data_IF_415686956561
#
_entry.id   IF_415686956561
#
_cell.length_a   1.000
_cell.length_b   1.000
_cell.length_c   1.000
_cell.angle_alpha   90.00
_cell.angle_beta   90.00
_cell.angle_gamma   90.00
#
_symmetry.space_group_name_H-M   'P 1'
#
loop_
_entity.id
_entity.type
_entity.pdbx_description
1 polymer ?
#
# COMPACT_ATOMS: atom_id res chain seq x y z
N UNK A 1 0.39 -58.66 -24.13
CA UNK A 1 1.12 -58.23 -22.85
C UNK A 1 1.43 -57.23 -22.81
N UNK A 2 0.92 -55.74 -22.00
CA UNK A 2 1.37 -54.65 -22.16
C UNK A 2 2.50 -54.28 -21.96
N UNK A 3 3.24 -52.97 -22.09
CA UNK A 3 4.50 -52.51 -21.70
C UNK A 3 4.81 -51.97 -19.98
N UNK A 4 6.14 -52.63 -20.03
CA UNK A 4 6.69 -52.42 -18.37
C UNK A 4 7.15 -50.95 -18.21
N UNK A 5 6.08 -50.86 -16.75
CA UNK A 5 6.70 -49.64 -15.77
C UNK A 5 7.39 -48.74 -15.68
N UNK A 6 6.77 -47.65 -16.35
CA UNK A 6 8.42 -45.98 -16.24
C UNK A 6 8.20 -45.91 -14.76
N UNK A 7 9.24 -45.96 -14.33
CA UNK A 7 10.21 -45.34 -12.80
C UNK A 7 9.04 -44.13 -12.19
N UNK A 8 9.11 -44.48 -11.09
CA UNK A 8 8.50 -43.02 -10.32
C UNK A 8 9.54 -41.93 -10.26
N UNK A 9 9.03 -40.79 -10.59
CA UNK A 9 9.91 -39.61 -10.28
C UNK A 9 8.55 -38.42 -9.32
N UNK A 10 8.64 -38.01 -8.79
CA UNK A 10 8.06 -37.31 -7.88
C UNK A 10 7.19 -36.37 -8.31
N UNK A 11 6.13 -36.73 -7.95
CA UNK A 11 4.76 -35.76 -8.72
C UNK A 11 5.18 -34.54 -7.83
N UNK A 12 5.94 -33.56 -8.50
CA UNK A 12 5.90 -32.51 -8.18
C UNK A 12 4.84 -31.73 -9.08
N UNK A 13 3.78 -31.01 -7.71
CA UNK A 13 2.82 -30.26 -8.13
C UNK A 13 3.09 -29.34 -9.28
N UNK A 14 2.88 -28.53 -10.07
CA UNK A 14 3.97 -27.52 -11.04
C UNK A 14 3.09 -26.18 -10.37
N UNK A 15 2.99 -26.14 -9.01
CA UNK A 15 2.78 -24.73 -8.62
C UNK A 15 3.87 -24.22 -7.75
N UNK A 16 4.91 -24.46 -7.89
CA UNK A 16 5.87 -24.24 -7.30
C UNK A 16 6.86 -22.78 -7.97
N UNK A 17 6.51 -22.23 -8.97
CA UNK A 17 7.58 -21.01 -9.34
C UNK A 17 6.91 -20.10 -9.97
N UNK A 18 5.67 -19.41 -9.64
CA UNK A 18 5.26 -18.07 -9.63
C UNK A 18 4.34 -17.67 -8.31
N UNK A 19 5.00 -17.44 -6.92
CA UNK A 19 4.64 -16.94 -5.67
C UNK A 19 5.17 -15.80 -5.67
N UNK A 20 5.89 -14.94 -6.58
CA UNK A 20 6.38 -13.25 -7.19
C UNK A 20 5.42 -12.50 -7.64
N UNK A 21 4.39 -11.68 -6.27
CA UNK A 21 3.37 -11.15 -6.61
C UNK A 21 1.84 -11.06 -6.90
N UNK A 22 1.72 -11.92 -6.13
CA UNK A 22 0.16 -12.38 -6.04
C UNK A 22 -0.59 -10.94 -5.00
N UNK A 23 -1.16 -10.00 -5.89
CA UNK A 23 -1.94 -9.41 -5.39
C UNK A 23 -2.89 -9.80 -5.15
N UNK A 24 -3.78 -10.53 -3.71
CA UNK A 24 -4.71 -10.55 -3.61
C UNK A 24 -5.89 -9.81 -3.65
N UNK A 25 -7.03 -10.06 -4.53
CA UNK A 25 -7.76 -9.53 -4.21
C UNK A 25 -8.79 -9.17 -2.71
N UNK A 26 -8.29 -7.16 -2.88
CA UNK A 26 -8.75 -6.85 -1.70
C UNK A 26 -10.53 -7.03 -1.45
N UNK A 27 -10.36 -7.99 -0.35
CA UNK A 27 -11.74 -8.30 -0.13
C UNK A 27 -13.12 -7.05 0.31
N UNK A 28 -13.93 -7.03 -0.12
CA UNK A 28 -15.24 -6.29 -0.53
C UNK A 28 -14.92 -5.64 0.97
N UNK A 29 -14.97 -4.57 1.34
CA UNK A 29 -15.37 -3.83 2.58
C UNK A 29 -16.34 -4.05 3.41
N UNK A 30 -15.90 -4.31 4.36
CA UNK A 30 -17.20 -5.12 5.41
C UNK A 30 -18.17 -4.17 5.37
N UNK A 31 -18.31 -2.58 5.38
CA UNK A 31 -19.41 -1.35 5.81
C UNK A 31 -19.67 -0.76 4.47
N UNK A 32 -20.42 -0.51 3.55
CA UNK A 32 -20.68 0.32 2.76
C UNK A 32 -20.32 1.85 3.27
N UNK A 33 -19.66 2.49 2.29
CA UNK A 33 -19.45 4.00 2.51
C UNK A 33 -20.19 4.94 3.27
N UNK A 34 -21.85 5.02 2.85
CA UNK A 34 -22.71 5.68 3.23
C UNK A 34 -22.70 5.86 4.69
N UNK A 35 -22.73 4.26 4.78
CA UNK A 35 -22.90 3.92 6.47
C UNK A 35 -22.16 4.16 7.18
N UNK A 36 -20.56 4.42 6.71
CA UNK A 36 -19.25 4.78 7.50
C UNK A 36 -19.88 6.44 7.92
N UNK A 37 -20.08 7.02 6.87
CA UNK A 37 -20.59 8.68 7.00
C UNK A 37 -21.89 9.18 7.84
N UNK A 38 -22.21 8.31 7.68
CA UNK A 38 -23.55 8.22 8.94
C UNK A 38 -23.49 7.80 10.06
N UNK A 39 -22.81 6.74 10.46
CA UNK A 39 -22.17 6.43 11.77
C UNK A 39 -21.06 7.25 12.52
N UNK A 40 -20.35 8.34 11.24
CA UNK A 40 -19.44 9.30 11.84
C UNK A 40 -19.98 10.17 12.18
N UNK A 41 -20.97 10.99 11.04
CA UNK A 41 -22.31 11.91 11.92
C UNK A 41 -23.20 11.71 13.24
N UNK A 42 -23.66 10.52 13.41
CA UNK A 42 -24.24 10.09 14.50
C UNK A 42 -23.39 10.58 15.53
N UNK A 43 -22.44 9.97 15.92
CA UNK A 43 -21.09 10.65 17.22
C UNK A 43 -20.70 11.70 17.21
N UNK A 44 -20.36 12.41 15.90
CA UNK A 44 -20.12 14.16 16.17
C UNK A 44 -21.42 15.00 15.83
N UNK A 45 -22.42 15.14 15.70
CA UNK A 45 -23.55 15.94 16.00
C UNK A 45 -24.17 15.81 16.89
N UNK A 46 -24.87 14.65 17.38
CA UNK A 46 -25.25 14.10 18.62
C UNK A 46 -24.55 14.53 20.40
N UNK A 47 -22.82 14.59 20.15
CA UNK A 47 -22.47 14.38 21.12
C UNK A 47 -22.36 13.17 21.91
N UNK A 48 -22.90 11.59 21.19
CA UNK A 48 -22.80 10.70 21.87
C UNK A 48 -21.47 9.54 21.85
N UNK A 49 -21.32 8.91 22.70
CA UNK A 49 -20.34 8.28 22.86
C UNK A 49 -19.80 7.31 21.65
N UNK A 50 -18.53 7.08 21.40
CA UNK A 50 -18.41 6.06 20.69
C UNK A 50 -19.11 4.07 20.71
N UNK A 51 -19.15 4.39 22.01
CA UNK A 51 -19.92 2.71 22.65
C UNK A 51 -21.23 2.50 22.42
N UNK A 52 -22.10 3.66 22.74
CA UNK A 52 -23.52 3.71 22.73
C UNK A 52 -23.84 3.82 21.27
N UNK A 53 -23.09 3.79 20.39
CA UNK A 53 -23.73 4.12 18.62
C UNK A 53 -22.71 2.87 18.08
N UNK A 54 -21.58 2.57 18.54
CA UNK A 54 -21.48 1.07 17.92
C UNK A 54 -22.17 0.17 18.35
N UNK A 55 -22.25 0.16 19.44
CA UNK A 55 -23.77 -1.12 20.17
C UNK A 55 -24.95 -0.79 19.41
N UNK A 56 -25.24 0.06 19.02
CA UNK A 56 -26.95 0.50 18.55
C UNK A 56 -26.69 0.07 17.03
N UNK A 57 -25.46 0.44 16.46
CA UNK A 57 -25.42 -0.47 14.71
C UNK A 57 -24.97 -1.31 14.95
N UNK A 58 -24.50 -2.41 15.75
CA UNK A 58 -24.32 -3.45 15.69
C UNK A 58 -22.39 -3.72 15.38
N UNK A 59 -21.45 -2.63 15.34
CA UNK A 59 -20.43 -2.19 14.76
C UNK A 59 -19.19 -2.74 15.70
N UNK A 60 -17.95 -3.52 15.35
CA UNK A 60 -16.95 -2.72 16.48
C UNK A 60 -16.55 -1.58 16.77
N UNK A 61 -16.52 -1.01 18.33
CA UNK A 61 -15.93 0.15 18.35
C UNK A 61 -14.98 0.92 17.63
N UNK A 62 -13.81 0.25 17.66
CA UNK A 62 -12.49 0.26 17.11
C UNK A 62 -12.45 0.99 15.35
N UNK A 63 -13.54 -0.17 14.35
CA UNK A 63 -13.73 0.17 13.66
C UNK A 63 -14.48 1.96 12.93
N UNK A 64 -15.13 2.13 14.34
CA UNK A 64 -15.96 3.39 14.22
C UNK A 64 -14.56 4.19 14.87
N UNK A 65 -13.76 4.09 15.65
CA UNK A 65 -12.84 4.95 16.11
C UNK A 65 -11.60 5.25 14.91
N UNK A 66 -11.66 4.54 14.50
CA UNK A 66 -10.74 4.22 12.99
C UNK A 66 -11.06 5.22 12.02
N UNK A 67 -12.67 5.44 11.93
CA UNK A 67 -13.26 6.15 10.83
C UNK A 67 -13.27 7.37 11.18
N UNK A 68 -13.36 8.00 12.58
CA UNK A 68 -13.71 9.35 12.80
C UNK A 68 -12.13 9.84 12.93
N UNK A 69 -10.92 8.95 13.47
CA UNK A 69 -9.76 9.33 13.11
C UNK A 69 -9.47 9.63 11.86
N UNK A 70 -10.25 9.26 10.72
CA UNK A 70 -9.99 9.64 9.58
C UNK A 70 -10.45 10.63 8.99
N UNK A 71 -11.96 11.14 9.33
CA UNK A 71 -12.38 11.86 9.07
C UNK A 71 -11.54 12.98 9.38
N UNK A 72 -11.66 13.10 10.86
CA UNK A 72 -10.66 14.34 11.55
C UNK A 72 -9.50 14.21 10.61
N UNK A 73 -8.63 13.59 10.19
CA UNK A 73 -7.90 13.78 9.23
C UNK A 73 -7.94 14.09 7.49
N UNK A 74 -8.99 13.67 7.35
CA UNK A 74 -9.67 14.63 5.98
C UNK A 74 -10.07 16.09 6.69
N UNK A 75 -10.60 16.39 7.04
CA UNK A 75 -11.01 17.49 7.59
C UNK A 75 -9.87 18.60 7.57
N UNK A 76 -8.46 17.98 8.50
CA UNK A 76 -7.03 18.97 8.15
C UNK A 76 -6.42 18.71 7.54
N UNK A 77 -6.88 18.20 5.90
CA UNK A 77 -6.15 18.13 5.34
C UNK A 77 -4.86 17.61 5.14
N UNK A 78 -5.14 16.45 5.73
CA UNK A 78 -4.04 15.40 6.37
C UNK A 78 -4.25 13.91 5.68
N UNK A 79 -5.33 13.67 5.45
CA UNK A 79 -5.82 12.65 5.05
C UNK A 79 -5.17 12.37 3.21
N UNK A 80 -4.38 11.48 2.76
CA UNK A 80 -4.03 11.65 1.75
C UNK A 80 -4.99 10.51 1.16
N UNK A 81 -6.19 10.92 0.17
CA UNK A 81 -6.84 10.21 -0.76
C UNK A 81 -6.17 8.73 -1.55
N UNK A 82 -6.75 7.16 -1.45
CA UNK A 82 -5.76 6.27 -2.14
C UNK A 82 -4.93 6.89 -3.21
N UNK A 83 -5.68 7.21 -4.19
CA UNK A 83 -5.33 7.95 -5.22
C UNK A 83 -4.10 8.90 -5.09
N UNK A 84 -3.97 9.70 -4.27
CA UNK A 84 -2.74 10.71 -3.81
C UNK A 84 -2.19 9.71 -3.32
N UNK A 85 -2.41 8.75 -2.13
CA UNK A 85 -1.11 7.68 -1.59
C UNK A 85 -0.36 6.93 -2.88
N UNK A 86 -0.97 6.44 -3.78
CA UNK A 86 -0.49 5.92 -4.59
C UNK A 86 0.72 6.74 -5.15
N UNK A 87 0.10 7.85 -6.06
CA UNK A 87 0.67 8.92 -6.75
C UNK A 87 1.56 9.29 -5.83
N UNK A 88 1.72 9.36 -4.12
CA UNK A 88 2.89 9.79 -3.41
C UNK A 88 4.22 8.71 -3.65
N UNK A 89 4.01 7.65 -3.53
CA UNK A 89 4.55 6.39 -3.86
C UNK A 89 5.48 6.33 -4.95
N UNK A 90 4.87 6.21 -5.97
CA UNK A 90 5.41 6.57 -7.19
C UNK A 90 6.54 7.25 -7.56
N UNK A 91 5.72 8.90 -7.18
CA UNK A 91 6.88 10.04 -7.25
C UNK A 91 7.87 9.72 -6.24
N UNK A 92 7.66 9.19 -4.87
CA UNK A 92 9.20 8.86 -3.96
C UNK A 92 9.68 7.53 -4.73
N UNK A 93 9.50 6.65 -5.32
CA UNK A 93 10.09 5.98 -6.33
C UNK A 93 11.03 6.55 -7.12
N UNK A 94 10.63 7.72 -7.93
CA UNK A 94 11.11 8.27 -9.33
C UNK A 94 12.17 9.00 -8.62
N UNK A 95 11.87 10.08 -7.50
CA UNK A 95 12.71 10.99 -6.69
C UNK A 95 14.04 10.41 -6.04
N UNK A 96 14.27 8.84 -6.14
CA UNK A 96 15.02 8.11 -5.67
C UNK A 96 15.89 7.99 -6.49
N UNK A 97 15.12 7.07 -7.73
CA UNK A 97 16.35 6.72 -8.90
C UNK A 97 16.55 8.31 -9.45
N UNK A 98 16.06 9.49 -9.57
CA UNK A 98 16.82 10.65 -10.12
C UNK A 98 17.92 11.06 -9.29
N UNK A 99 17.85 10.96 -8.27
CA UNK A 99 19.11 11.17 -6.99
C UNK A 99 19.95 10.08 -7.42
N UNK A 100 20.15 9.28 -7.38
CA UNK A 100 20.90 8.08 -7.59
C UNK A 100 21.57 8.22 -9.03
N UNK A 101 20.69 8.38 -9.89
CA UNK A 101 21.50 9.10 -11.24
C UNK A 101 22.21 10.47 -11.26
N UNK A 102 21.63 11.12 -10.55
CA UNK A 102 22.61 12.56 -10.43
C UNK A 102 23.44 12.03 -9.85
N UNK A 103 23.79 11.27 -8.94
CA UNK A 103 24.98 11.04 -8.02
C UNK A 103 25.86 10.40 -8.93
N UNK A 104 25.73 9.08 -9.72
CA UNK A 104 26.28 8.38 -10.47
C UNK A 104 27.31 9.61 -11.71
N UNK A 105 26.36 10.69 -12.15
CA UNK A 105 26.37 11.97 -13.24
C UNK A 105 28.10 12.25 -12.09
N UNK A 106 27.18 13.04 -10.91
CA UNK A 106 28.41 13.93 -10.38
C UNK A 106 29.91 13.03 -10.47
N UNK A 107 29.47 11.93 -9.99
CA UNK A 107 31.03 11.15 -9.93
C UNK A 107 31.66 10.95 -11.18
N UNK A 108 30.99 10.76 -12.19
CA UNK A 108 31.14 10.94 -13.81
C UNK A 108 32.12 12.06 -13.85
N UNK A 109 31.24 13.32 -13.77
CA UNK A 109 32.05 14.90 -13.81
C UNK A 109 33.66 14.53 -13.02
N UNK A 110 33.38 14.51 -11.49
CA UNK A 110 34.02 14.50 -10.64
C UNK A 110 35.57 14.00 -11.42
N UNK A 111 35.52 12.60 -12.06
CA UNK A 111 36.26 12.11 -12.47
C UNK A 111 37.27 12.78 -13.54
N UNK A 112 36.23 12.92 -14.62
CA UNK A 112 36.61 13.56 -15.85
C UNK A 112 37.51 14.76 -15.94
N UNK A 113 37.17 15.96 -14.56
CA UNK A 113 37.77 16.65 -14.30
C UNK A 113 39.16 16.94 -13.57
N UNK A 114 39.02 15.56 -12.45
CA UNK A 114 40.55 15.18 -12.06
C UNK A 114 41.48 14.83 -12.90
N UNK A 115 40.87 14.01 -14.29
CA UNK A 115 41.86 13.65 -15.29
C UNK A 115 41.96 14.53 -15.95
N UNK A 116 41.51 15.40 -16.29
CA UNK A 116 42.09 16.68 -17.36
C UNK A 116 43.03 17.54 -16.12
N UNK A 117 42.56 17.52 -14.81
CA UNK A 117 43.90 18.15 -14.34
C UNK A 117 45.34 17.74 -14.33
N UNK A 118 45.22 16.05 -14.28
CA UNK A 118 46.47 15.25 -14.01
C UNK A 118 46.95 15.61 -15.39
N UNK A 119 46.49 15.54 -16.83
CA UNK A 119 47.16 15.65 -18.06
C UNK A 119 47.44 16.91 -18.69
N UNK A 120 47.09 18.03 -17.79
CA UNK A 120 48.55 19.52 -17.66
C UNK A 120 49.38 19.18 -16.79
#
# INVERSE_FOLDING_TARGET
PLPERVPNGPRACVWEIERRTSKMPKSKPPYAPEFRTEAVRLVREHGRTITAVARELGMSQESLRQWLRRAELEEKGQALSEPEREELRRLRKENRVLAEEREILKKAAAFFAKEQSRAR
#
